data_IF_067310370574
#
_entry.id   IF_067310370574
#
_cell.length_a   1.000
_cell.length_b   1.000
_cell.length_c   1.000
_cell.angle_alpha   90.00
_cell.angle_beta   90.00
_cell.angle_gamma   90.00
#
_symmetry.space_group_name_H-M   'P 1'
#
loop_
_entity.id
_entity.type
_entity.pdbx_description
1 polymer ?
#
# COMPACT_ATOMS: atom_id res chain seq x y z
N UNK A 1 4.92 2.63 -0.75
CA UNK A 1 5.61 2.19 0.40
C UNK A 1 4.91 0.93 1.78
N UNK A 2 5.29 -0.29 2.49
CA UNK A 2 4.73 -0.43 3.69
C UNK A 2 5.94 -0.51 4.19
N UNK A 3 5.78 -0.21 5.70
CA UNK A 3 6.34 0.24 6.92
C UNK A 3 6.13 -1.36 7.92
N UNK A 4 6.93 -2.03 7.96
CA UNK A 4 7.03 -2.96 8.83
C UNK A 4 7.46 -2.88 10.76
N UNK A 5 5.84 -2.89 11.08
CA UNK A 5 6.29 -2.61 12.70
C UNK A 5 7.55 -3.27 13.73
N UNK A 6 8.04 -2.79 13.78
CA UNK A 6 9.37 -3.39 15.11
C UNK A 6 8.84 -4.09 16.28
N UNK A 7 8.16 -2.49 17.04
CA UNK A 7 7.51 -2.50 18.20
C UNK A 7 6.49 -2.77 18.42
N UNK A 8 6.05 -3.22 19.73
CA UNK A 8 4.41 -2.82 20.14
C UNK A 8 4.66 -1.17 21.06
N UNK A 9 3.51 -0.70 20.25
CA UNK A 9 2.87 0.60 21.18
C UNK A 9 1.42 1.12 20.57
N UNK A 10 1.06 1.71 22.05
CA UNK A 10 -0.39 2.31 21.81
C UNK A 10 -0.31 3.69 22.29
N UNK A 11 -0.81 4.76 21.47
CA UNK A 11 -0.78 6.48 21.80
C UNK A 11 0.72 6.64 21.30
N UNK A 12 1.17 6.29 20.62
CA UNK A 12 3.21 6.94 19.88
C UNK A 12 2.78 7.87 19.79
N UNK A 13 3.77 8.94 20.51
CA UNK A 13 4.00 10.59 20.66
C UNK A 13 4.82 10.64 18.90
N UNK A 14 4.00 11.51 18.47
CA UNK A 14 4.51 11.90 16.61
C UNK A 14 6.37 11.81 16.35
N UNK A 15 6.93 12.05 17.47
CA UNK A 15 8.37 12.14 17.47
C UNK A 15 8.72 11.27 17.57
N UNK A 16 8.17 10.20 18.51
CA UNK A 16 8.92 8.62 18.96
C UNK A 16 8.12 7.63 17.63
N UNK A 17 7.30 8.19 16.50
CA UNK A 17 6.94 7.12 15.49
C UNK A 17 7.87 6.29 14.94
N UNK A 18 8.93 6.95 14.67
CA UNK A 18 9.60 5.86 13.84
C UNK A 18 10.50 5.35 14.31
N UNK A 19 10.85 5.53 15.58
CA UNK A 19 11.57 4.29 16.38
C UNK A 19 11.00 2.95 16.57
N UNK A 20 9.46 2.78 16.58
CA UNK A 20 9.03 1.93 16.29
C UNK A 20 9.11 1.23 15.30
N UNK A 21 9.62 1.43 14.18
CA UNK A 21 9.25 0.63 12.71
C UNK A 21 10.75 0.07 12.87
N UNK A 22 10.75 -1.72 12.33
CA UNK A 22 11.73 -1.99 12.12
C UNK A 22 12.57 -2.45 10.70
N UNK A 23 11.60 -1.64 9.65
CA UNK A 23 12.31 -1.66 7.97
C UNK A 23 11.34 -1.11 7.07
N UNK A 24 11.32 -1.53 6.04
CA UNK A 24 10.31 -0.76 4.90
C UNK A 24 10.10 -2.12 3.73
N UNK A 25 9.67 -2.18 3.46
CA UNK A 25 8.83 -3.13 2.23
C UNK A 25 8.14 -2.55 1.28
N UNK A 26 8.03 -3.50 -0.51
CA UNK A 26 7.02 -2.88 -0.94
C UNK A 26 5.64 -3.82 -0.88
N UNK A 27 4.48 -3.21 -1.24
CA UNK A 27 3.31 -4.02 -1.01
C UNK A 27 2.91 -3.11 -2.37
N UNK A 28 2.17 -3.65 -3.16
CA UNK A 28 1.10 -3.64 -4.13
C UNK A 28 -0.71 -4.18 -3.65
N UNK A 29 -1.40 -2.96 -3.36
CA UNK A 29 -2.61 -2.73 -2.33
C UNK A 29 -3.85 -3.48 -3.94
N UNK A 30 -3.57 -4.26 -4.61
CA UNK A 30 -4.34 -4.41 -5.47
C UNK A 30 -6.02 -4.52 -5.08
N UNK A 31 -6.43 -3.89 -6.17
CA UNK A 31 -8.00 -3.67 -5.44
C UNK A 31 -8.89 -3.68 -6.99
N UNK A 32 -9.99 -4.55 -6.75
CA UNK A 32 -11.07 -4.81 -7.38
C UNK A 32 -11.92 -4.32 -7.56
N UNK A 33 -12.25 -3.14 -8.42
CA UNK A 33 -13.25 -1.69 -8.39
C UNK A 33 -14.26 -1.68 -8.84
N UNK A 34 -14.51 -2.87 -9.55
CA UNK A 34 -16.03 -3.53 -9.61
C UNK A 34 -16.76 -4.62 -9.36
N UNK A 35 -16.26 -4.47 -8.20
CA UNK A 35 -16.46 -6.01 -7.17
C UNK A 35 -18.22 -5.60 -7.10
N UNK A 36 -19.07 -6.53 -7.13
CA UNK A 36 -20.54 -6.76 -6.55
C UNK A 36 -20.72 -7.84 -6.11
N UNK A 37 -20.61 -8.03 -4.74
CA UNK A 37 -20.95 -9.26 -4.17
C UNK A 37 -22.22 -9.73 -4.02
N UNK A 38 -23.07 -8.84 -3.78
CA UNK A 38 -24.09 -8.73 -4.00
C UNK A 38 -25.15 -7.94 -4.77
N UNK A 39 -26.31 -8.26 -5.63
CA UNK A 39 -26.88 -6.48 -5.60
C UNK A 39 -28.20 -7.06 -4.22
N UNK A 40 -28.01 -6.22 -3.84
CA UNK A 40 -29.36 -5.50 -2.54
C UNK A 40 -30.21 -5.21 -3.45
N UNK A 41 -31.40 -6.14 -3.44
CA UNK A 41 -32.77 -5.98 -4.11
C UNK A 41 -33.29 -4.63 -4.05
N UNK A 42 -32.37 -3.58 -3.09
CA UNK A 42 -33.03 -2.55 -3.11
C UNK A 42 -31.95 -1.90 -2.57
N UNK A 43 -30.78 -0.78 -2.87
CA UNK A 43 -29.57 -0.03 -2.63
C UNK A 43 -30.17 1.64 -2.48
N UNK A 44 -29.97 2.17 -0.67
CA UNK A 44 -30.20 3.21 -0.59
C UNK A 44 -29.24 4.21 -1.05
N UNK A 45 -29.36 5.48 -0.91
CA UNK A 45 -28.35 6.32 -1.43
C UNK A 45 -27.57 6.20 0.21
N UNK A 46 -27.83 6.24 0.99
CA UNK A 46 -26.73 5.58 2.42
C UNK A 46 -25.90 4.19 2.58
N UNK A 47 -26.60 3.27 1.25
CA UNK A 47 -25.73 2.30 0.91
C UNK A 47 -24.69 2.36 -0.04
N UNK A 48 -24.50 3.82 -0.34
CA UNK A 48 -23.58 3.78 -1.44
C UNK A 48 -22.14 4.05 -1.13
N UNK A 49 -21.45 2.86 -0.77
CA UNK A 49 -20.00 3.10 -0.15
C UNK A 49 -19.39 1.73 -1.03
N UNK A 50 -18.15 2.21 -1.35
CA UNK A 50 -17.00 1.23 -2.46
C UNK A 50 -16.66 0.02 -1.17
N UNK A 51 -17.09 -1.09 -1.06
CA UNK A 51 -16.64 -2.17 0.13
C UNK A 51 -14.93 -2.26 -0.13
N UNK A 52 -14.09 -1.16 -0.04
CA UNK A 52 -12.51 -1.53 0.29
C UNK A 52 -12.13 -2.71 0.73
N UNK A 53 -12.89 -3.08 2.02
CA UNK A 53 -12.32 -4.56 2.62
C UNK A 53 -12.33 -5.68 1.57
N UNK A 54 -13.57 -5.99 0.88
CA UNK A 54 -14.42 -7.11 0.14
C UNK A 54 -13.53 -6.64 -1.58
N UNK A 55 -13.08 -5.68 -1.40
CA UNK A 55 -12.35 -5.20 -2.74
C UNK A 55 -10.70 -5.20 -2.89
N UNK A 56 -10.40 -5.67 -1.80
CA UNK A 56 -8.69 -5.64 -1.43
C UNK A 56 -8.41 -7.20 -1.04
N UNK A 57 -9.25 -7.88 -0.47
CA UNK A 57 -8.59 -8.99 0.39
C UNK A 57 -8.88 -10.21 -0.45
N UNK A 58 -8.77 -10.50 -1.87
CA UNK A 58 -8.82 -11.54 -2.27
C UNK A 58 -7.41 -12.04 -2.38
N UNK A 59 -7.06 -13.47 -3.06
CA UNK A 59 -6.03 -14.31 -2.81
C UNK A 59 -5.51 -13.34 -3.74
N UNK A 60 -3.90 -13.12 -3.37
CA UNK A 60 -2.84 -12.76 -4.28
C UNK A 60 -3.25 -10.92 -4.33
N UNK A 61 -4.07 -10.63 -3.38
CA UNK A 61 -4.06 -8.52 -3.68
C UNK A 61 -2.95 -8.42 -2.70
N UNK A 62 -2.57 -9.19 -1.96
CA UNK A 62 -1.29 -8.19 -1.27
C UNK A 62 0.06 -8.78 -1.89
N UNK A 63 0.69 -8.89 -2.69
CA UNK A 63 1.48 -9.07 -3.16
C UNK A 63 2.28 -8.02 -2.09
N UNK A 64 3.90 -8.48 -1.57
CA UNK A 64 4.83 -8.05 -0.40
C UNK A 64 5.81 -8.90 -0.69
N UNK A 65 6.94 -7.95 -0.60
CA UNK A 65 8.43 -7.41 -0.79
C UNK A 65 9.55 -7.14 -1.81
N UNK A 66 10.67 -7.30 -2.32
CA UNK A 66 10.81 -8.55 -2.23
C UNK A 66 11.96 -9.02 -1.04
N UNK A 67 12.19 -7.95 0.01
CA UNK A 67 12.77 -8.31 1.38
C UNK A 67 12.09 -7.25 2.14
N UNK A 68 12.67 -7.20 3.24
CA UNK A 68 12.76 -6.17 3.86
C UNK A 68 13.80 -5.28 4.33
N UNK A 69 13.69 -4.09 3.92
CA UNK A 69 14.91 -3.04 4.14
C UNK A 69 15.13 -2.43 5.61
N UNK A 70 15.93 -2.55 6.64
CA UNK A 70 16.20 -2.23 7.60
C UNK A 70 16.33 -0.48 7.98
N UNK A 71 15.74 -0.11 8.59
CA UNK A 71 15.55 1.84 8.89
C UNK A 71 16.65 2.37 9.36
N UNK A 72 18.25 1.40 9.49
CA UNK A 72 19.58 2.35 8.92
C UNK A 72 19.95 2.34 7.41
N UNK A 73 19.45 1.75 7.06
CA UNK A 73 19.76 1.78 5.35
C UNK A 73 18.86 2.46 4.35
N UNK A 74 17.58 3.27 5.39
CA UNK A 74 16.66 4.23 4.86
C UNK A 74 15.77 5.30 6.38
N UNK A 75 17.54 6.41 6.49
CA UNK A 75 17.37 7.64 7.42
C UNK A 75 16.35 7.74 7.33
N UNK A 76 15.74 8.56 6.05
CA UNK A 76 14.52 9.17 5.52
C UNK A 76 13.71 8.60 4.94
N UNK A 77 12.23 7.86 5.20
CA UNK A 77 11.12 7.21 4.55
C UNK A 77 10.82 8.11 3.65
N UNK A 78 10.55 9.44 3.64
CA UNK A 78 9.99 10.83 3.10
C UNK A 78 11.39 10.85 1.84
N UNK A 79 12.02 10.31 1.41
CA UNK A 79 12.80 10.46 0.34
C UNK A 79 13.26 9.40 -0.74
N UNK A 80 11.79 8.54 -0.89
CA UNK A 80 11.77 7.62 -1.73
C UNK A 80 11.14 7.52 -2.55
N UNK A 81 11.86 7.46 -3.81
CA UNK A 81 11.05 7.72 -5.35
C UNK A 81 10.56 6.16 -5.53
N UNK A 82 8.99 6.24 -6.43
CA UNK A 82 8.03 5.13 -6.30
C UNK A 82 8.05 5.03 -7.81
N UNK A 83 8.26 3.58 -8.18
CA UNK A 83 7.72 3.89 -9.53
C UNK A 83 6.97 2.48 -10.10
N UNK A 84 5.82 2.62 -11.14
CA UNK A 84 5.32 1.30 -10.96
C UNK A 84 4.87 1.33 -12.96
N UNK A 85 4.90 0.07 -13.53
CA UNK A 85 5.23 -0.29 -14.61
C UNK A 85 3.99 -1.40 -15.36
N UNK A 86 3.29 -1.46 -15.97
CA UNK A 86 2.71 -2.68 -16.54
C UNK A 86 3.14 -2.56 -17.74
N UNK A 87 3.33 -4.44 -18.01
CA UNK A 87 4.08 -4.91 -18.83
C UNK A 87 5.62 -3.79 -20.01
N UNK A 88 5.98 -3.12 -18.93
CA UNK A 88 7.13 -2.36 -18.97
C UNK A 88 6.47 -0.72 -19.19
N UNK A 89 5.46 -0.21 -19.51
CA UNK A 89 4.80 1.11 -19.34
C UNK A 89 4.70 1.60 -18.35
N UNK A 90 5.36 3.01 -17.73
CA UNK A 90 5.50 3.35 -16.26
C UNK A 90 3.42 3.85 -16.33
N UNK A 91 3.31 3.76 -15.25
CA UNK A 91 1.76 4.09 -15.13
C UNK A 91 1.46 4.64 -13.76
N UNK A 92 2.85 4.87 -12.70
CA UNK A 92 2.90 5.37 -11.40
C UNK A 92 4.50 6.17 -11.45
N UNK A 93 4.84 7.36 -11.06
CA UNK A 93 6.24 8.10 -10.93
C UNK A 93 5.59 8.95 -10.00
N UNK A 94 6.16 8.68 -8.77
CA UNK A 94 5.64 9.71 -7.30
C UNK A 94 7.15 9.27 -6.22
N UNK A 95 7.01 10.26 -5.43
CA UNK A 95 8.07 10.00 -4.35
C UNK A 95 7.17 10.05 -2.93
N UNK A 96 7.59 9.45 -1.98
CA UNK A 96 7.00 9.67 -0.55
C UNK A 96 7.07 10.74 0.01
N UNK A 97 8.08 11.90 -0.56
CA UNK A 97 7.97 13.27 0.12
C UNK A 97 6.15 13.86 -0.11
N UNK A 98 6.19 13.64 -1.33
CA UNK A 98 4.37 13.70 -1.54
C UNK A 98 3.34 13.79 -0.97
N UNK A 99 3.63 12.71 0.11
CA UNK A 99 2.39 12.07 1.22
C UNK A 99 1.98 13.39 1.77
N UNK A 100 0.28 13.22 1.84
CA UNK A 100 -0.33 14.07 2.79
C UNK A 100 -0.05 13.83 4.02
N UNK A 101 -0.15 12.51 4.66
CA UNK A 101 0.61 12.57 5.81
C UNK A 101 1.66 11.68 5.65
N UNK A 102 3.10 11.83 6.60
CA UNK A 102 4.02 11.26 6.66
C UNK A 102 4.27 9.66 7.35
N UNK A 103 5.13 8.76 7.27
CA UNK A 103 5.16 7.73 7.79
C UNK A 103 5.38 7.80 9.56
N UNK A 104 5.81 8.87 10.04
CA UNK A 104 5.37 9.51 11.26
C UNK A 104 3.62 9.51 11.85
N UNK A 105 3.25 10.36 10.81
CA UNK A 105 1.86 10.67 10.81
C UNK A 105 0.76 9.49 11.08
N UNK A 106 1.08 8.99 10.38
CA UNK A 106 0.29 7.56 9.87
C UNK A 106 0.83 6.54 10.90
N UNK A 107 1.77 6.19 11.61
CA UNK A 107 1.97 5.21 12.66
C UNK A 107 1.65 5.93 14.04
N UNK A 108 1.68 7.40 14.24
CA UNK A 108 1.05 7.94 15.52
C UNK A 108 -0.48 7.67 14.90
N UNK A 109 -1.37 8.24 14.49
CA UNK A 109 -2.42 8.07 14.16
C UNK A 109 -3.05 6.25 14.56
N UNK A 110 -2.73 5.57 13.63
CA UNK A 110 -3.44 4.35 13.67
C UNK A 110 -2.67 4.16 15.19
N UNK A 111 -1.85 3.71 15.77
CA UNK A 111 -1.48 3.81 17.26
C UNK A 111 -2.33 4.35 18.14
N UNK A 112 -3.15 5.58 17.90
CA UNK A 112 -4.26 5.79 18.93
C UNK A 112 -5.65 4.86 18.47
N UNK A 113 -5.56 4.96 17.18
CA UNK A 113 -6.84 3.58 16.98
C UNK A 113 -7.14 2.10 17.65
N UNK A 114 -5.97 1.30 17.26
CA UNK A 114 -5.18 -0.17 17.68
C UNK A 114 -3.99 0.30 18.27
N UNK A 115 -3.91 -0.74 19.08
CA UNK A 115 -2.05 -1.14 19.29
C UNK A 115 -1.55 -1.83 18.01
N UNK A 116 -0.38 -1.24 17.30
CA UNK A 116 0.68 -1.81 16.82
C UNK A 116 1.03 -3.02 17.73
N UNK A 117 1.62 -3.99 16.60
CA UNK A 117 2.43 -5.34 17.33
C UNK A 117 3.30 -5.23 16.15
N UNK A 118 4.44 -5.74 16.58
CA UNK A 118 5.94 -5.86 15.86
C UNK A 118 5.43 -7.10 14.95
N UNK A 119 5.76 -6.80 13.61
CA UNK A 119 5.29 -7.90 12.31
C UNK A 119 3.85 -6.71 11.56
N UNK A 120 3.43 -6.12 12.11
CA UNK A 120 2.30 -5.22 11.36
C UNK A 120 2.86 -4.63 10.22
N UNK A 121 2.21 -4.92 9.47
CA UNK A 121 2.17 -4.34 7.87
C UNK A 121 1.22 -2.91 7.68
N UNK A 122 1.94 -1.82 7.46
CA UNK A 122 0.86 -0.65 7.13
C UNK A 122 1.32 -0.25 5.75
N UNK A 123 0.18 -0.59 4.57
CA UNK A 123 0.43 0.36 3.63
C UNK A 123 0.12 2.11 3.24
N UNK A 124 1.19 2.50 3.21
CA UNK A 124 1.20 3.61 3.43
C UNK A 124 0.44 4.74 2.03
N UNK A 125 -0.36 4.11 1.13
CA UNK A 125 -0.96 4.53 0.30
C UNK A 125 -0.20 4.67 -1.04
N UNK A 126 -0.72 5.23 -2.39
CA UNK A 126 -0.17 5.34 -3.75
C UNK A 126 -0.07 6.58 -4.04
N UNK A 127 0.98 6.74 -4.69
CA UNK A 127 0.60 8.03 -5.84
C UNK A 127 -0.11 7.82 -6.47
N UNK A 128 -0.05 9.15 -7.61
CA UNK A 128 -1.33 9.59 -8.74
C UNK A 128 -0.45 8.48 -10.16
N UNK A 129 -1.86 7.97 -11.17
CA UNK A 129 -1.80 7.39 -11.70
C UNK A 129 -2.42 5.75 -11.58
N UNK A 130 -2.72 5.69 -10.71
CA UNK A 130 -3.53 4.44 -10.61
C UNK A 130 -4.94 4.12 -11.53
N UNK A 131 -4.87 3.24 -12.42
CA UNK A 131 -5.94 2.82 -13.34
C UNK A 131 -6.97 3.24 -13.67
N UNK A 132 -7.85 2.83 -12.16
CA UNK A 132 -9.48 3.74 -12.75
C UNK A 132 -9.42 5.34 -12.49
N UNK A 133 -8.62 5.99 -12.25
CA UNK A 133 -9.18 7.12 -12.77
C UNK A 133 -8.49 7.81 -14.20
N UNK A 134 -8.27 6.54 -14.94
CA UNK A 134 -8.01 6.73 -16.42
C UNK A 134 -8.85 5.48 -17.06
N UNK A 135 -9.62 4.64 -16.33
CA UNK A 135 -10.49 3.78 -17.03
C UNK A 135 -9.29 2.72 -17.73
N UNK A 136 -8.20 2.41 -16.91
CA UNK A 136 -7.89 1.29 -17.29
C UNK A 136 -7.73 0.23 -16.11
N UNK A 137 -7.73 -1.11 -16.53
CA UNK A 137 -7.76 -2.57 -15.90
C UNK A 137 -7.03 -3.46 -16.31
N UNK A 138 -6.43 -4.09 -15.37
CA UNK A 138 -5.44 -5.57 -15.50
C UNK A 138 -5.84 -6.41 -16.11
N UNK A 139 -5.11 -7.17 -16.96
CA UNK A 139 -5.87 -8.25 -17.96
C UNK A 139 -4.36 -9.21 -17.29
N UNK A 140 -5.59 -10.64 -18.03
CA UNK A 140 -4.48 -11.96 -17.59
C UNK A 140 -3.21 -11.53 -18.58
N UNK A 141 -2.26 -12.04 -18.68
CA UNK A 141 -0.75 -11.58 -19.01
C UNK A 141 0.06 -10.36 -18.95
N UNK A 142 -0.89 -9.34 -18.13
CA UNK A 142 -0.10 -8.01 -17.40
C UNK A 142 0.40 -8.52 -16.34
N UNK A 143 2.17 -7.81 -16.39
CA UNK A 143 2.94 -8.38 -15.48
C UNK A 143 3.03 -6.69 -15.00
N UNK A 144 3.26 -6.75 -13.85
CA UNK A 144 3.04 -5.46 -12.88
C UNK A 144 4.26 -5.54 -11.79
N UNK A 145 5.43 -4.40 -12.51
CA UNK A 145 6.43 -4.01 -11.68
C UNK A 145 6.66 -2.69 -10.90
N UNK A 146 6.66 -3.22 -9.76
CA UNK A 146 6.60 -1.92 -8.37
C UNK A 146 8.86 -1.76 -8.26
N UNK A 147 8.84 -0.55 -8.53
CA UNK A 147 10.21 -0.25 -7.70
C UNK A 147 10.07 0.86 -6.38
N UNK A 148 10.86 0.71 -5.88
CA UNK A 148 10.87 1.16 -4.67
C UNK A 148 12.30 1.78 -3.97
N UNK A 149 13.00 3.09 -4.54
CA UNK A 149 14.29 3.47 -4.01
C UNK A 149 15.22 3.27 -3.08
N UNK A 150 16.27 2.55 -2.95
CA UNK A 150 16.94 1.83 -1.76
C UNK A 150 16.10 0.44 -1.48
N UNK A 151 14.80 -0.22 -1.99
CA UNK A 151 14.26 -0.85 -1.54
C UNK A 151 14.46 -2.70 -2.24
N UNK A 152 13.91 -2.48 -3.43
CA UNK A 152 13.95 -3.12 -4.79
C UNK A 152 13.32 -3.13 -5.73
N UNK A 153 12.69 -4.08 -6.52
CA UNK A 153 11.82 -4.53 -7.49
C UNK A 153 11.00 -5.80 -6.73
N UNK A 154 10.02 -5.79 -7.19
CA UNK A 154 8.48 -6.33 -6.80
C UNK A 154 7.99 -6.72 -8.30
N UNK A 155 7.89 -7.94 -8.64
CA UNK A 155 7.13 -8.27 -9.99
C UNK A 155 6.37 -9.41 -9.68
N UNK A 156 5.01 -8.48 -10.08
CA UNK A 156 4.08 -9.96 -10.37
C UNK A 156 2.87 -9.87 -11.39
N UNK A 157 3.02 -11.28 -12.10
CA UNK A 157 2.18 -11.50 -12.99
C UNK A 157 0.72 -11.56 -13.01
N UNK A 158 -0.08 -11.06 -13.85
CA UNK A 158 -1.40 -11.12 -13.56
C UNK A 158 -2.28 -12.38 -14.41
N UNK A 159 -3.00 -13.17 -13.60
CA UNK A 159 -3.29 -14.64 -14.25
C UNK A 159 -5.16 -14.61 -13.85
N UNK A 160 -5.57 -14.94 -14.73
CA UNK A 160 -7.24 -15.78 -14.55
C UNK A 160 -7.33 -16.45 -14.03
N UNK A 161 -8.10 -16.69 -12.75
CA UNK A 161 -8.34 -18.13 -11.98
C UNK A 161 -8.81 -19.17 -13.24
#
# INVERSE_FOLDING_TARGET
LCVVMGKRGKYIPLDDALNYIAGYTIINDVSERRLKIRERAQTEEWDRFFDWLNGKLMDTFAPCGPWITTVDEIPDPQQLRIRLWVNGELQQDGNTRDMIFTVADIVHYLSHISTLEPGDLIATGTPLGVGVARGLHLKPGDVVTIEIDKIGRLENPVMSE
#
